data_IF_537870119855
#
_entry.id   IF_537870119855
#
_cell.length_a   1.000
_cell.length_b   1.000
_cell.length_c   1.000
_cell.angle_alpha   90.00
_cell.angle_beta   90.00
_cell.angle_gamma   90.00
#
_symmetry.space_group_name_H-M   'P 1'
#
loop_
_entity.id
_entity.type
_entity.pdbx_description
1 polymer ?
#
# COMPACT_ATOMS: atom_id res chain seq x y z
N UNK A 1 -11.83 -42.90 -35.77
CA UNK A 1 -11.66 -41.67 -35.99
C UNK A 1 -12.10 -40.97 -34.70
N UNK A 2 -11.57 -41.04 -33.34
CA UNK A 2 -11.61 -40.33 -32.39
C UNK A 2 -11.38 -38.69 -32.87
N UNK A 3 -12.42 -37.89 -33.15
CA UNK A 3 -12.09 -36.13 -32.94
C UNK A 3 -11.30 -36.10 -31.31
N UNK A 4 -10.39 -35.60 -32.31
CA UNK A 4 -9.42 -35.00 -30.68
C UNK A 4 -10.58 -33.77 -30.04
N UNK A 5 -10.83 -34.14 -28.41
CA UNK A 5 -11.45 -33.82 -27.87
C UNK A 5 -10.40 -32.37 -27.27
N UNK A 6 -10.55 -30.94 -28.11
CA UNK A 6 -10.31 -29.78 -27.55
C UNK A 6 -10.46 -29.49 -26.17
N UNK A 7 -9.42 -30.07 -25.45
CA UNK A 7 -9.23 -30.16 -24.07
C UNK A 7 -8.85 -28.08 -23.43
N UNK A 8 -9.60 -28.06 -22.64
CA UNK A 8 -9.13 -26.62 -22.19
C UNK A 8 -8.28 -26.76 -21.33
N UNK A 9 -7.32 -25.78 -20.80
CA UNK A 9 -6.44 -25.75 -20.12
C UNK A 9 -6.66 -25.70 -18.87
N UNK A 10 -5.76 -26.23 -18.18
CA UNK A 10 -6.17 -26.67 -16.54
C UNK A 10 -6.24 -24.80 -15.77
N UNK A 11 -7.72 -24.60 -15.19
CA UNK A 11 -7.39 -23.52 -14.51
C UNK A 11 -7.26 -23.57 -13.08
N UNK A 12 -6.62 -22.39 -12.35
CA UNK A 12 -5.85 -22.28 -11.19
C UNK A 12 -7.42 -22.77 -10.03
N UNK A 13 -6.83 -23.31 -8.82
CA UNK A 13 -7.76 -24.20 -7.93
C UNK A 13 -8.20 -23.13 -7.32
N UNK A 14 -7.40 -22.28 -6.68
CA UNK A 14 -7.69 -21.35 -5.52
C UNK A 14 -8.50 -19.89 -6.16
N UNK A 15 -9.18 -19.66 -7.80
CA UNK A 15 -10.09 -19.12 -8.29
C UNK A 15 -11.17 -19.08 -7.15
N UNK A 16 -11.35 -18.00 -6.79
CA UNK A 16 -12.70 -17.61 -5.64
C UNK A 16 -13.46 -16.54 -5.88
N UNK A 17 -14.44 -16.04 -5.78
CA UNK A 17 -15.81 -14.97 -6.03
C UNK A 17 -15.38 -14.52 -4.86
N UNK A 18 -16.17 -12.73 -4.72
CA UNK A 18 -16.72 -12.36 -3.57
C UNK A 18 -17.24 -10.90 -3.80
N UNK A 19 -18.55 -10.50 -3.04
CA UNK A 19 -19.07 -9.50 -2.81
C UNK A 19 -19.29 -8.23 -2.08
N UNK A 20 -18.63 -7.52 -2.18
CA UNK A 20 -19.09 -6.30 -1.20
C UNK A 20 -19.93 -5.47 -1.15
N UNK A 21 -20.39 -5.04 -0.54
CA UNK A 21 -21.83 -3.92 -0.23
C UNK A 21 -21.11 -2.82 0.29
N UNK A 22 -20.82 -1.38 0.12
CA UNK A 22 -20.25 -0.39 0.98
C UNK A 22 -21.06 1.19 0.06
N UNK A 23 -21.68 1.50 1.37
CA UNK A 23 -22.41 3.05 0.92
C UNK A 23 -23.24 2.88 -0.12
N UNK A 24 -24.27 1.59 -0.41
CA UNK A 24 -24.95 1.59 -1.17
C UNK A 24 -24.85 1.16 -2.67
N UNK A 25 -23.48 0.75 -2.92
CA UNK A 25 -22.59 -0.01 -3.85
C UNK A 25 -22.31 -1.08 -3.69
N UNK A 26 -22.47 -1.98 -4.99
CA UNK A 26 -22.38 -3.32 -4.73
C UNK A 26 -20.89 -3.24 -5.78
N UNK A 27 -20.11 -3.94 -5.29
CA UNK A 27 -18.68 -4.49 -5.60
C UNK A 27 -18.48 -5.93 -6.05
N UNK A 28 -18.37 -6.56 -7.23
CA UNK A 28 -18.42 -7.83 -7.31
C UNK A 28 -16.69 -8.17 -7.50
N UNK A 29 -15.97 -9.15 -7.39
CA UNK A 29 -14.97 -9.42 -7.28
C UNK A 29 -14.13 -10.86 -7.61
N UNK A 30 -13.14 -11.16 -8.71
CA UNK A 30 -12.86 -12.84 -8.82
C UNK A 30 -11.27 -12.57 -8.50
N UNK A 31 -10.73 -13.44 -7.54
CA UNK A 31 -9.20 -13.35 -7.42
C UNK A 31 -8.94 -14.89 -7.03
N UNK A 32 -6.90 -15.05 -7.17
CA UNK A 32 -6.23 -15.89 -7.55
C UNK A 32 -5.04 -15.18 -6.61
N UNK A 33 -4.68 -16.60 -5.31
CA UNK A 33 -3.42 -16.03 -4.77
C UNK A 33 -2.12 -16.42 -5.59
N UNK A 34 -2.49 -17.52 -5.86
CA UNK A 34 -1.32 -18.30 -6.18
C UNK A 34 -0.67 -18.10 -7.47
N UNK A 35 -1.82 -17.05 -8.41
CA UNK A 35 -1.21 -16.16 -9.70
C UNK A 35 -1.51 -14.37 -8.89
N UNK A 36 -1.16 -14.37 -7.92
CA UNK A 36 -1.37 -13.06 -7.57
C UNK A 36 -2.36 -11.82 -8.28
N UNK A 37 -3.53 -12.43 -8.35
CA UNK A 37 -4.35 -12.13 -9.41
C UNK A 37 -5.81 -11.14 -9.09
N UNK A 38 -6.38 -10.34 -9.13
CA UNK A 38 -7.40 -9.35 -8.62
C UNK A 38 -7.95 -8.87 -9.75
N UNK A 39 -9.42 -9.39 -9.90
CA UNK A 39 -10.20 -8.30 -11.04
C UNK A 39 -11.65 -8.37 -10.46
N UNK A 40 -11.90 -6.79 -10.63
CA UNK A 40 -13.04 -6.24 -10.58
C UNK A 40 -14.06 -7.11 -11.84
N UNK A 41 -15.32 -7.49 -11.20
CA UNK A 41 -16.44 -8.09 -11.85
C UNK A 41 -17.73 -6.68 -12.31
N UNK A 42 -18.47 -7.30 -12.78
CA UNK A 42 -19.54 -6.44 -13.40
C UNK A 42 -20.61 -7.53 -12.87
N UNK A 43 -21.93 -7.33 -12.42
CA UNK A 43 -22.74 -7.93 -11.62
C UNK A 43 -23.04 -8.99 -12.76
N UNK A 44 -23.29 -9.48 -13.78
CA UNK A 44 -23.23 -10.11 -14.91
C UNK A 44 -22.52 -11.21 -14.96
N UNK A 45 -21.24 -10.25 -15.38
CA UNK A 45 -20.15 -11.28 -14.78
C UNK A 45 -19.51 -12.40 -13.69
N UNK A 46 -20.15 -11.71 -12.51
CA UNK A 46 -20.08 -12.52 -11.38
C UNK A 46 -21.43 -13.13 -11.13
N UNK A 47 -22.54 -13.71 -11.37
CA UNK A 47 -23.74 -14.85 -11.48
C UNK A 47 -22.80 -15.68 -12.31
N UNK A 48 -22.63 -15.20 -14.01
CA UNK A 48 -22.22 -16.10 -14.72
C UNK A 48 -20.83 -17.05 -14.21
N UNK A 49 -19.79 -16.20 -13.44
CA UNK A 49 -18.80 -16.91 -13.02
C UNK A 49 -19.02 -17.96 -11.33
N UNK A 50 -20.26 -17.35 -10.90
CA UNK A 50 -20.48 -17.98 -10.05
C UNK A 50 -21.23 -19.08 -10.20
N UNK A 51 -21.63 -19.51 -10.89
CA UNK A 51 -22.52 -21.15 -11.41
C UNK A 51 -21.25 -21.47 -12.20
N UNK A 52 -20.68 -20.91 -13.21
CA UNK A 52 -19.83 -21.92 -14.32
C UNK A 52 -18.36 -22.16 -13.60
N UNK A 53 -18.00 -21.50 -12.59
CA UNK A 53 -16.49 -21.53 -12.16
C UNK A 53 -16.66 -23.44 -11.42
N UNK A 54 -17.65 -23.91 -10.77
CA UNK A 54 -17.51 -25.32 -10.25
C UNK A 54 -17.59 -26.50 -11.60
N UNK A 55 -18.27 -25.51 -12.38
CA UNK A 55 -17.86 -26.81 -13.71
C UNK A 55 -16.43 -26.69 -14.46
N UNK A 56 -16.18 -25.29 -14.60
CA UNK A 56 -14.55 -25.04 -15.02
C UNK A 56 -13.46 -26.21 -13.79
N UNK A 57 -13.86 -26.43 -13.27
CA UNK A 57 -13.14 -26.77 -12.31
C UNK A 57 -12.90 -28.50 -12.22
N UNK A 58 -14.11 -29.08 -12.63
CA UNK A 58 -13.93 -30.59 -12.97
C UNK A 58 -14.08 -30.98 -14.31
N UNK A 59 -14.57 -30.08 -15.36
CA UNK A 59 -14.79 -31.03 -16.36
C UNK A 59 -13.84 -30.25 -17.28
N UNK A 60 -13.10 -30.46 -18.22
CA UNK A 60 -11.92 -29.77 -19.50
C UNK A 60 -12.64 -29.96 -20.73
N UNK A 61 -13.20 -30.59 -21.38
CA UNK A 61 -14.30 -30.62 -22.95
C UNK A 61 -14.89 -29.15 -23.08
N UNK A 62 -14.05 -28.30 -24.34
CA UNK A 62 -14.62 -27.33 -24.79
C UNK A 62 -16.02 -27.13 -24.80
N UNK A 63 -16.36 -28.67 -25.37
CA UNK A 63 -17.72 -28.54 -26.21
C UNK A 63 -19.10 -28.18 -24.78
N UNK A 64 -18.59 -29.22 -23.62
CA UNK A 64 -19.52 -29.50 -22.66
C UNK A 64 -19.61 -27.80 -21.88
N UNK A 65 -18.18 -28.00 -21.98
CA UNK A 65 -18.11 -25.89 -21.38
C UNK A 65 -19.26 -25.20 -21.90
N UNK A 66 -18.85 -24.99 -23.23
CA UNK A 66 -19.58 -24.38 -24.18
C UNK A 66 -21.35 -24.30 -24.43
N UNK A 67 -21.69 -25.36 -24.17
CA UNK A 67 -22.43 -26.09 -24.19
C UNK A 67 -23.64 -24.87 -22.99
N UNK A 68 -22.89 -25.56 -21.79
CA UNK A 68 -23.05 -25.18 -20.23
C UNK A 68 -22.79 -23.81 -19.87
N UNK A 69 -21.96 -22.97 -20.75
CA UNK A 69 -21.86 -21.40 -20.98
C UNK A 69 -23.01 -21.30 -21.09
N UNK A 70 -23.38 -21.59 -22.78
CA UNK A 70 -24.53 -20.92 -23.07
C UNK A 70 -25.57 -20.77 -23.02
N UNK A 71 -26.12 -22.08 -21.90
CA UNK A 71 -27.12 -22.17 -20.63
C UNK A 71 -27.37 -20.99 -19.96
N UNK A 72 -26.50 -20.62 -18.80
CA UNK A 72 -25.69 -19.97 -18.10
C UNK A 72 -26.25 -18.97 -18.20
N UNK A 73 -25.30 -18.43 -19.59
CA UNK A 73 -25.35 -16.86 -19.95
C UNK A 73 -26.78 -16.39 -20.49
N UNK A 74 -27.65 -17.33 -20.74
CA UNK A 74 -28.68 -17.22 -21.58
C UNK A 74 -28.48 -16.74 -22.92
N UNK A 75 -27.18 -17.53 -23.77
CA UNK A 75 -27.17 -17.73 -24.84
C UNK A 75 -26.25 -15.94 -25.26
N UNK A 76 -25.87 -15.45 -24.23
CA UNK A 76 -25.13 -13.80 -24.45
C UNK A 76 -24.08 -14.45 -23.90
N UNK A 77 -23.21 -14.82 -23.40
CA UNK A 77 -21.99 -15.24 -23.94
C UNK A 77 -20.75 -16.83 -24.24
N UNK A 78 -20.10 -16.66 -24.42
CA UNK A 78 -19.45 -18.46 -25.39
C UNK A 78 -18.62 -18.45 -24.18
N UNK A 79 -18.21 -19.83 -24.70
CA UNK A 79 -16.68 -20.17 -23.59
C UNK A 79 -15.48 -19.52 -23.84
N UNK A 80 -14.94 -19.03 -25.11
CA UNK A 80 -14.57 -18.60 -25.90
C UNK A 80 -14.03 -17.13 -25.20
N UNK A 81 -15.25 -16.62 -24.87
CA UNK A 81 -15.26 -14.97 -24.01
C UNK A 81 -14.74 -15.34 -22.40
N UNK A 82 -15.17 -16.48 -21.61
CA UNK A 82 -14.93 -16.63 -20.22
C UNK A 82 -13.14 -16.96 -20.81
N UNK A 83 -12.70 -17.94 -21.09
CA UNK A 83 -11.20 -18.21 -21.81
C UNK A 83 -10.11 -17.04 -21.62
N UNK A 84 -10.91 -15.97 -22.72
CA UNK A 84 -10.12 -15.30 -23.25
C UNK A 84 -10.04 -14.16 -21.61
N UNK A 85 -11.17 -13.62 -20.67
CA UNK A 85 -11.07 -13.48 -19.80
C UNK A 85 -9.22 -14.18 -18.78
N UNK A 86 -9.96 -15.40 -18.66
CA UNK A 86 -8.89 -15.98 -17.96
C UNK A 86 -7.49 -15.93 -18.12
N UNK A 87 -7.41 -16.06 -20.00
CA UNK A 87 -6.09 -15.97 -20.22
C UNK A 87 -5.64 -15.06 -19.68
N UNK A 88 -6.05 -14.02 -20.63
CA UNK A 88 -5.52 -12.36 -19.81
C UNK A 88 -5.62 -11.89 -18.49
N UNK A 89 -6.05 -12.63 -17.88
CA UNK A 89 -5.62 -12.57 -16.32
C UNK A 89 -4.30 -13.42 -15.86
N UNK A 90 -4.28 -14.62 -16.84
CA UNK A 90 -3.08 -15.55 -16.01
C UNK A 90 -3.37 -16.35 -15.10
N UNK A 91 -4.95 -16.91 -15.42
CA UNK A 91 -5.14 -17.69 -14.27
C UNK A 91 -5.84 -19.47 -14.82
N UNK A 92 -4.78 -19.65 -15.15
CA UNK A 92 -4.60 -21.05 -16.07
C UNK A 92 -3.37 -21.59 -15.21
N UNK A 93 -3.09 -22.79 -14.97
CA UNK A 93 -2.18 -23.48 -14.51
C UNK A 93 -0.68 -23.43 -15.39
N UNK A 94 -0.80 -23.74 -16.60
CA UNK A 94 0.29 -23.78 -17.40
C UNK A 94 0.88 -22.69 -18.25
N UNK A 95 0.28 -21.32 -17.41
CA UNK A 95 0.61 -19.68 -18.59
C UNK A 95 2.20 -20.01 -17.55
N UNK A 96 3.30 -20.06 -18.97
CA UNK A 96 4.52 -18.97 -18.71
C UNK A 96 4.89 -17.84 -18.43
N UNK A 97 3.35 -17.24 -18.87
CA UNK A 97 3.94 -15.81 -18.72
C UNK A 97 4.02 -15.70 -17.13
N UNK A 98 5.40 -14.60 -16.54
CA UNK A 98 5.27 -14.83 -15.30
C UNK A 98 4.60 -13.36 -15.09
N UNK A 99 3.51 -13.96 -13.52
CA UNK A 99 2.64 -12.20 -12.71
C UNK A 99 3.62 -11.65 -12.90
N UNK A 100 3.21 -10.31 -14.09
CA UNK A 100 3.51 -9.02 -13.38
C UNK A 100 3.10 -8.54 -12.05
N UNK A 101 3.56 -8.40 -11.25
CA UNK A 101 3.21 -8.07 -9.31
C UNK A 101 2.32 -6.46 -9.62
N UNK A 102 1.30 -6.98 -9.52
CA UNK A 102 0.19 -5.28 -9.38
C UNK A 102 0.62 -4.64 -8.22
N UNK A 103 1.77 -4.98 -7.48
CA UNK A 103 2.29 -3.96 -6.17
C UNK A 103 2.77 -2.85 -6.53
N UNK A 104 2.18 -2.02 -6.70
CA UNK A 104 2.62 -0.92 -7.40
C UNK A 104 3.99 -0.34 -6.91
N UNK A 105 4.50 -0.48 -5.39
CA UNK A 105 5.80 -0.69 -4.88
C UNK A 105 6.82 -0.83 -5.30
N UNK A 106 6.57 -2.16 -5.87
CA UNK A 106 7.65 -2.93 -7.22
C UNK A 106 7.85 -2.20 -7.96
N UNK A 107 7.49 -1.38 -8.90
CA UNK A 107 8.03 -0.72 -10.05
C UNK A 107 8.97 -0.04 -9.98
N UNK A 108 8.70 0.54 -8.66
CA UNK A 108 9.98 1.90 -7.97
C UNK A 108 10.96 1.88 -6.83
N UNK A 109 10.66 0.35 -6.60
CA UNK A 109 11.38 -0.06 -5.45
C UNK A 109 12.34 -1.36 -5.55
N UNK A 110 13.84 -1.01 -4.56
CA UNK A 110 14.37 -2.77 -4.65
C UNK A 110 13.72 -3.25 -3.70
N UNK A 111 13.52 -4.43 -3.49
CA UNK A 111 13.03 -5.35 -2.39
C UNK A 111 14.08 -5.80 -1.60
N UNK A 112 14.59 -5.62 -0.66
CA UNK A 112 15.37 -5.93 -0.10
C UNK A 112 15.33 -7.02 1.14
N UNK A 113 14.30 -7.19 1.48
CA UNK A 113 13.81 -8.27 3.07
C UNK A 113 12.36 -8.76 2.56
N UNK A 114 12.04 -9.99 2.67
CA UNK A 114 10.48 -10.26 2.75
C UNK A 114 10.93 -11.46 4.38
N UNK A 115 9.81 -11.14 5.46
CA UNK A 115 9.81 -11.96 6.05
C UNK A 115 8.88 -12.69 6.26
N UNK A 116 8.27 -13.32 6.03
CA UNK A 116 6.87 -14.66 6.11
C UNK A 116 6.56 -13.96 7.61
N UNK A 117 5.28 -14.00 7.61
CA UNK A 117 4.45 -13.28 8.71
C UNK A 117 3.40 -14.47 9.14
N UNK A 118 3.04 -15.56 7.92
CA UNK A 118 2.01 -16.29 9.08
C UNK A 118 1.59 -17.43 9.79
N UNK A 119 3.30 -18.07 9.70
CA UNK A 119 3.11 -18.69 10.72
C UNK A 119 3.14 -18.46 12.15
N UNK A 120 3.95 -16.88 12.35
CA UNK A 120 3.47 -16.11 13.30
C UNK A 120 2.92 -15.50 13.68
N UNK A 121 2.11 -14.94 12.86
CA UNK A 121 0.38 -14.47 13.11
C UNK A 121 -0.30 -15.49 14.17
N UNK A 122 -0.14 -17.16 13.23
CA UNK A 122 -1.10 -18.33 13.82
C UNK A 122 -0.67 -18.17 15.16
N UNK A 123 1.20 -18.10 15.52
CA UNK A 123 1.35 -19.06 16.85
C UNK A 123 0.75 -17.85 17.89
N UNK A 124 0.58 -16.34 17.51
CA UNK A 124 0.33 -15.57 18.59
C UNK A 124 -0.89 -14.57 18.54
N UNK A 125 -1.88 -14.58 17.35
CA UNK A 125 -2.97 -14.64 17.42
C UNK A 125 -3.61 -13.98 18.33
N UNK A 126 -3.82 -14.83 19.19
CA UNK A 126 -4.46 -15.07 20.64
C UNK A 126 -3.60 -13.43 21.87
N UNK A 127 -2.50 -13.49 21.61
CA UNK A 127 -1.68 -12.34 22.22
C UNK A 127 -1.49 -11.08 21.42
N UNK A 128 -2.00 -10.79 20.12
CA UNK A 128 -2.37 -9.44 19.09
C UNK A 128 -3.65 -9.57 19.37
N UNK A 129 -4.56 -10.21 19.85
CA UNK A 129 -6.18 -9.71 20.20
C UNK A 129 -6.43 -9.09 21.83
N UNK A 130 -5.46 -9.45 22.72
CA UNK A 130 -5.60 -9.11 24.05
C UNK A 130 -4.49 -7.42 23.56
N UNK A 131 -3.84 -7.48 23.13
CA UNK A 131 -2.71 -6.16 22.96
C UNK A 131 -3.81 -4.94 22.24
N UNK A 132 -4.66 -5.85 20.94
CA UNK A 132 -5.71 -4.91 20.52
C UNK A 132 -6.57 -4.37 21.76
N UNK A 133 -6.98 -5.00 22.46
CA UNK A 133 -7.77 -3.89 23.43
C UNK A 133 -6.97 -3.26 24.76
N UNK A 134 -6.31 -3.28 24.97
CA UNK A 134 -5.09 -2.64 25.41
C UNK A 134 -4.76 -1.60 24.87
N UNK A 135 -4.67 -1.94 23.81
CA UNK A 135 -4.47 -0.15 23.19
C UNK A 135 -5.50 0.45 23.06
N UNK A 136 -6.86 0.10 22.58
CA UNK A 136 -8.21 0.45 22.45
C UNK A 136 -8.46 1.51 24.29
N UNK A 137 -8.24 0.53 25.15
CA UNK A 137 -8.35 0.86 26.71
C UNK A 137 -6.99 2.41 26.71
N UNK A 138 -5.99 2.25 26.26
CA UNK A 138 -4.93 2.91 26.26
C UNK A 138 -5.84 4.06 25.57
N UNK A 139 -5.82 3.99 24.22
CA UNK A 139 -6.65 5.03 23.57
C UNK A 139 -7.45 5.97 24.12
N UNK A 140 -8.55 5.12 24.36
CA UNK A 140 -9.19 5.79 25.23
C UNK A 140 -9.24 6.56 26.57
N UNK A 141 -8.38 6.10 27.35
CA UNK A 141 -7.46 7.06 28.39
C UNK A 141 -6.94 8.36 28.04
N UNK A 142 -5.91 7.87 27.31
CA UNK A 142 -5.04 9.16 26.17
C UNK A 142 -5.91 10.33 25.86
N UNK A 143 -7.29 9.68 25.34
CA UNK A 143 -7.81 10.83 24.60
C UNK A 143 -9.26 11.41 25.20
N UNK A 144 -9.34 11.06 26.77
CA UNK A 144 -10.07 12.18 27.66
C UNK A 144 -9.07 12.40 27.96
N UNK A 145 -7.66 12.40 28.24
CA UNK A 145 -7.25 13.00 29.02
C UNK A 145 -6.69 14.43 28.23
N UNK A 146 -5.95 13.96 27.08
CA UNK A 146 -5.91 14.82 26.17
C UNK A 146 -6.76 16.43 26.17
N UNK A 147 -8.24 15.63 25.80
CA UNK A 147 -9.22 16.62 26.19
C UNK A 147 -9.67 17.32 27.20
N UNK A 148 -8.78 16.83 28.24
CA UNK A 148 -9.24 17.59 29.47
C UNK A 148 -8.02 18.65 29.71
N UNK A 149 -6.70 18.25 29.40
CA UNK A 149 -5.84 19.17 29.26
C UNK A 149 -5.44 20.22 28.40
N UNK A 150 -6.27 19.90 27.12
CA UNK A 150 -6.52 21.26 26.28
C UNK A 150 -7.52 21.88 26.35
N UNK A 151 -8.53 21.65 27.54
CA UNK A 151 -9.77 22.38 27.80
C UNK A 151 -9.63 22.88 28.71
N UNK A 152 -8.82 22.67 29.81
CA UNK A 152 -8.26 23.36 31.51
C UNK A 152 -7.12 23.70 31.85
N UNK A 153 -5.88 22.91 30.73
CA UNK A 153 -4.95 23.56 31.11
C UNK A 153 -3.81 23.64 29.51
N UNK A 154 -5.01 24.86 28.76
CA UNK A 154 -4.20 25.05 27.61
C UNK A 154 -3.25 26.38 27.67
N UNK A 155 -3.14 27.01 29.03
CA UNK A 155 -2.02 28.06 29.44
C UNK A 155 -0.24 27.49 29.40
N UNK A 156 -0.66 26.15 30.39
CA UNK A 156 0.66 25.40 30.67
C UNK A 156 0.70 24.76 29.79
N UNK A 157 0.24 24.53 28.85
CA UNK A 157 0.46 23.55 27.46
C UNK A 157 1.64 24.51 26.43
N UNK A 158 0.52 25.94 26.30
CA UNK A 158 1.55 26.94 25.36
C UNK A 158 2.87 27.42 26.01
N UNK A 159 2.70 27.20 27.33
CA UNK A 159 4.08 27.76 27.97
C UNK A 159 5.16 26.94 28.44
N UNK A 160 4.80 25.55 28.23
CA UNK A 160 5.48 24.17 28.57
C UNK A 160 6.15 24.46 26.80
N UNK A 161 5.38 24.60 25.75
CA UNK A 161 5.69 24.16 24.37
C UNK A 161 7.34 25.76 24.26
N UNK A 162 6.55 26.53 24.48
CA UNK A 162 7.14 28.14 24.86
C UNK A 162 8.84 27.47 25.56
N UNK A 163 8.46 26.65 26.59
CA UNK A 163 9.93 26.45 27.40
C UNK A 163 10.95 25.27 26.94
N UNK A 164 10.28 24.53 25.75
CA UNK A 164 10.37 23.20 24.89
C UNK A 164 11.30 23.65 23.63
N UNK A 165 11.93 25.00 24.26
CA UNK A 165 12.49 25.83 22.76
C UNK A 165 13.66 24.89 22.19
N UNK A 166 13.04 24.12 21.50
CA UNK A 166 14.32 23.32 20.95
C UNK A 166 15.15 24.70 19.43
N UNK A 167 16.64 24.23 20.25
CA UNK A 167 18.05 25.16 20.25
C UNK A 167 19.07 24.33 19.17
N UNK A 168 18.87 24.51 17.83
CA UNK A 168 19.68 23.74 16.58
C UNK A 168 21.19 23.83 16.97
N UNK A 169 21.42 25.20 17.84
CA UNK A 169 23.24 24.56 18.09
C UNK A 169 23.53 24.00 19.91
N UNK A 170 22.21 23.46 19.89
CA UNK A 170 22.47 22.52 21.22
C UNK A 170 21.99 20.82 21.50
N UNK A 171 22.16 20.91 19.90
CA UNK A 171 21.95 19.29 19.74
C UNK A 171 23.59 18.66 19.84
N UNK A 172 23.72 17.47 20.75
CA UNK A 172 24.82 16.70 20.99
C UNK A 172 24.20 15.33 19.83
N UNK A 173 25.58 14.70 19.41
CA UNK A 173 25.16 13.15 19.13
C UNK A 173 24.29 12.31 19.48
N UNK A 174 24.23 12.74 20.85
CA UNK A 174 23.50 11.83 21.52
C UNK A 174 21.64 12.60 21.62
N UNK A 175 21.80 13.57 21.00
CA UNK A 175 19.85 14.28 20.88
C UNK A 175 20.23 13.38 19.42
N UNK A 176 20.55 12.91 18.42
CA UNK A 176 20.21 13.00 17.68
C UNK A 176 19.95 10.97 17.35
N UNK A 177 21.13 10.30 18.51
CA UNK A 177 20.64 9.14 19.02
C UNK A 177 18.92 9.31 19.26
N UNK A 178 18.44 9.96 19.74
CA UNK A 178 17.25 9.85 20.72
C UNK A 178 16.14 9.93 19.04
N UNK A 179 16.46 11.37 18.42
CA UNK A 179 15.61 11.82 17.32
C UNK A 179 15.18 10.26 16.10
N UNK A 180 16.13 9.19 15.93
CA UNK A 180 16.60 8.47 15.36
C UNK A 180 15.65 7.36 15.89
N UNK A 181 15.61 7.20 17.33
CA UNK A 181 14.83 5.96 17.88
C UNK A 181 13.80 6.15 17.74
N UNK A 182 12.99 7.74 18.36
CA UNK A 182 11.69 8.62 18.18
C UNK A 182 11.22 7.78 16.50
N UNK A 183 11.83 8.66 15.70
CA UNK A 183 11.29 7.73 14.42
C UNK A 183 11.07 6.38 13.84
N UNK A 184 12.00 5.59 14.75
CA UNK A 184 11.98 4.11 14.27
C UNK A 184 11.07 3.35 15.04
N UNK A 185 10.64 4.09 16.59
CA UNK A 185 10.11 3.47 17.32
C UNK A 185 8.37 4.00 16.91
N UNK A 186 8.23 5.31 16.28
CA UNK A 186 6.98 5.48 15.96
C UNK A 186 6.60 4.91 14.16
N UNK A 187 7.26 4.63 13.44
CA UNK A 187 7.48 3.51 12.50
C UNK A 187 6.83 2.29 12.67
N UNK A 188 7.58 1.55 13.52
CA UNK A 188 7.42 0.32 14.25
C UNK A 188 5.84 0.44 14.46
N UNK A 189 5.68 1.31 15.75
CA UNK A 189 4.04 1.22 16.56
C UNK A 189 3.15 1.94 15.14
N UNK A 190 3.33 2.54 14.29
CA UNK A 190 2.48 2.60 13.08
C UNK A 190 1.72 1.12 12.41
N UNK A 191 3.15 0.38 12.32
CA UNK A 191 2.55 -0.40 11.51
C UNK A 191 2.41 -2.31 12.51
N UNK A 192 2.26 -1.70 13.95
CA UNK A 192 2.27 -2.70 14.18
C UNK A 192 0.33 -2.11 14.76
N UNK A 193 0.10 -1.39 14.56
CA UNK A 193 -1.59 -0.35 14.81
C UNK A 193 -1.77 -0.99 13.25
N UNK A 194 -1.33 -1.30 12.01
CA UNK A 194 -2.22 -2.15 10.86
C UNK A 194 -2.58 -3.59 11.00
N UNK A 195 -1.42 -4.29 12.02
CA UNK A 195 -1.20 -5.58 11.91
C UNK A 195 -2.40 -5.79 13.40
N UNK A 196 -2.42 -5.46 14.63
CA UNK A 196 -3.29 -5.46 15.59
C UNK A 196 -4.73 -5.59 14.71
N UNK A 197 -5.12 -4.54 13.95
CA UNK A 197 -6.42 -4.31 13.72
C UNK A 197 -6.61 -5.14 12.98
N UNK A 198 -5.74 -5.81 11.46
CA UNK A 198 -5.83 -6.68 10.61
C UNK A 198 -5.66 -8.19 11.10
N UNK A 199 -5.06 -8.40 12.28
CA UNK A 199 -5.28 -9.48 13.01
C UNK A 199 -7.21 -9.78 13.49
N UNK A 200 -7.75 -8.57 14.17
CA UNK A 200 -8.62 -8.70 14.94
C UNK A 200 -10.11 -9.42 13.94
N UNK A 201 -9.60 -8.63 13.13
CA UNK A 201 -10.84 -8.57 11.66
C UNK A 201 -10.52 -9.56 10.57
N UNK A 202 -9.65 -10.62 11.14
CA UNK A 202 -9.28 -12.20 10.25
C UNK A 202 -8.45 -12.19 9.10
N UNK A 203 -7.47 -10.90 8.78
CA UNK A 203 -6.82 -10.41 7.90
C UNK A 203 -5.43 -11.62 8.16
N UNK A 204 -4.93 -12.32 7.41
CA UNK A 204 -3.84 -13.19 6.97
C UNK A 204 -2.36 -12.67 6.73
N UNK A 205 -1.85 -12.20 7.81
CA UNK A 205 -0.64 -11.79 7.27
C UNK A 205 0.77 -12.66 6.31
N UNK A 206 0.81 -12.45 5.16
CA UNK A 206 1.34 -12.82 4.30
C UNK A 206 2.96 -12.65 4.53
N UNK A 207 3.69 -11.15 4.40
CA UNK A 207 4.81 -11.14 4.57
C UNK A 207 4.90 -9.39 5.28
N UNK A 208 6.03 -9.51 5.88
CA UNK A 208 6.74 -7.78 6.08
C UNK A 208 7.76 -7.88 5.21
N UNK A 209 7.86 -6.82 3.97
CA UNK A 209 8.62 -6.35 3.15
C UNK A 209 8.84 -5.17 3.52
N UNK A 210 10.66 -5.16 3.16
CA UNK A 210 11.14 -3.49 3.50
C UNK A 210 12.02 -3.92 2.20
N UNK A 211 11.48 -2.09 1.28
CA UNK A 211 11.95 -1.70 0.06
C UNK A 211 12.88 -0.44 0.18
N UNK A 212 13.45 0.01 -0.36
CA UNK A 212 13.88 1.01 -0.72
C UNK A 212 13.32 1.56 -2.53
N UNK A 213 12.44 2.80 -1.51
CA UNK A 213 12.03 3.55 -3.06
C UNK A 213 12.94 4.48 -4.00
N UNK A 214 13.02 4.55 -4.95
CA UNK A 214 13.87 4.92 -5.78
C UNK A 214 15.59 4.40 -5.68
N UNK A 215 15.33 3.24 -4.48
CA UNK A 215 16.72 3.37 -4.04
C UNK A 215 17.58 3.97 -2.98
N UNK A 216 16.78 4.70 -2.21
CA UNK A 216 17.25 5.56 -1.10
C UNK A 216 16.32 5.62 0.45
N UNK A 217 14.62 5.88 -0.05
CA UNK A 217 13.64 5.83 0.64
C UNK A 217 13.53 4.76 1.62
N UNK A 218 14.11 4.09 2.37
CA UNK A 218 13.24 3.23 3.09
C UNK A 218 11.72 3.48 3.29
N UNK A 219 10.95 2.12 2.68
CA UNK A 219 9.83 1.79 2.75
C UNK A 219 9.34 0.15 3.76
N UNK A 220 8.57 0.35 4.84
CA UNK A 220 7.89 -0.74 5.41
C UNK A 220 6.46 -0.86 4.72
N UNK A 221 5.82 -2.09 4.66
CA UNK A 221 4.57 -2.16 4.20
C UNK A 221 4.56 -3.97 4.76
N UNK A 222 3.23 -4.27 4.48
CA UNK A 222 2.87 -5.63 5.07
C UNK A 222 1.85 -6.13 3.54
N UNK A 223 2.01 -6.78 3.24
CA UNK A 223 1.40 -7.81 2.61
C UNK A 223 0.51 -8.48 2.99
N UNK A 224 -1.27 -8.46 2.73
CA UNK A 224 -1.78 -9.29 3.45
C UNK A 224 -2.35 -10.05 2.31
N UNK A 225 -3.06 -11.55 2.77
CA UNK A 225 -3.91 -12.05 1.54
C UNK A 225 -4.68 -11.39 1.26
N UNK A 226 -5.74 -11.92 0.20
CA UNK A 226 -6.98 -11.08 -0.33
C UNK A 226 -7.11 -10.18 0.01
N UNK A 227 -6.06 -8.85 0.37
CA UNK A 227 -6.60 -8.00 0.91
C UNK A 227 -8.02 -6.58 0.30
N UNK A 228 -7.67 -7.19 -0.84
CA UNK A 228 -8.23 -6.67 -1.74
C UNK A 228 -9.91 -6.80 -1.79
N UNK A 229 -10.11 -8.09 -1.57
CA UNK A 229 -11.42 -8.59 -1.75
C UNK A 229 -12.13 -8.63 -0.09
N UNK A 230 -11.09 -8.54 0.64
CA UNK A 230 -12.07 -8.25 2.06
C UNK A 230 -13.42 -6.86 1.58
N UNK A 231 -14.47 -6.90 3.14
CA UNK A 231 -15.39 -6.09 2.96
C UNK A 231 -14.54 -4.50 2.68
N UNK A 232 -15.26 -3.25 2.92
CA UNK A 232 -14.78 -1.97 2.74
C UNK A 232 -14.21 -1.54 3.75
N UNK A 233 -15.03 -1.77 4.95
CA UNK A 233 -15.26 -1.68 6.20
C UNK A 233 -14.15 -2.07 6.71
N UNK A 234 -13.71 -3.02 6.74
CA UNK A 234 -12.71 -3.73 7.68
C UNK A 234 -11.85 -3.31 6.90
N UNK A 235 -11.16 -3.11 5.28
CA UNK A 235 -10.14 -2.34 4.93
C UNK A 235 -9.89 -1.01 5.35
N UNK A 236 -10.61 -0.32 5.48
CA UNK A 236 -10.56 1.00 6.30
C UNK A 236 -9.68 0.88 7.04
N UNK A 237 -10.78 0.47 8.30
CA UNK A 237 -10.75 0.10 10.03
C UNK A 237 -8.78 -0.13 9.82
N UNK A 238 -8.28 -1.62 9.02
CA UNK A 238 -7.30 -1.50 8.72
C UNK A 238 -6.25 -0.55 8.55
N UNK A 239 -6.86 0.16 7.32
CA UNK A 239 -5.88 1.30 6.83
C UNK A 239 -5.47 2.39 7.58
N UNK A 240 -6.90 2.43 8.45
CA UNK A 240 -6.56 3.64 9.43
C UNK A 240 -6.03 3.66 10.57
N UNK A 241 -5.97 2.26 10.64
CA UNK A 241 -5.49 1.73 12.25
C UNK A 241 -3.90 2.67 12.39
N UNK A 242 -3.18 2.57 11.22
CA UNK A 242 -1.38 3.24 11.98
C UNK A 242 -1.48 4.63 11.97
N UNK A 243 -2.72 5.53 10.82
CA UNK A 243 -2.46 6.65 11.34
C UNK A 243 -3.37 7.05 12.74
N UNK A 244 -4.76 6.56 12.88
CA UNK A 244 -4.47 6.40 14.64
C UNK A 244 -3.98 6.02 15.79
N UNK A 245 -2.90 5.01 15.42
CA UNK A 245 -1.81 4.95 16.92
C UNK A 245 -0.40 5.65 16.77
N UNK A 246 -0.31 6.46 15.30
CA UNK A 246 0.03 7.89 15.68
C UNK A 246 -0.49 9.26 16.05
N UNK A 247 -1.85 9.01 16.10
CA UNK A 247 -2.67 10.11 16.82
C UNK A 247 -2.33 10.03 18.03
N UNK A 248 -2.37 8.77 18.74
CA UNK A 248 -2.37 8.10 19.83
C UNK A 248 -1.53 8.41 20.08
N UNK A 249 0.56 8.21 19.90
CA UNK A 249 1.37 8.28 20.22
C UNK A 249 1.60 10.21 20.14
N UNK A 250 0.98 10.57 19.60
CA UNK A 250 0.72 12.14 19.53
C UNK A 250 0.44 12.72 21.22
N UNK A 251 -0.91 12.23 21.41
CA UNK A 251 -1.60 12.48 22.65
C UNK A 251 -0.71 12.22 23.93
N UNK A 252 0.17 10.66 23.82
CA UNK A 252 1.48 10.47 24.98
C UNK A 252 2.10 11.28 25.11
N UNK A 253 2.95 11.58 23.90
CA UNK A 253 4.09 12.30 24.00
C UNK A 253 3.48 14.04 24.28
N UNK A 254 2.35 14.50 24.00
CA UNK A 254 1.95 15.38 25.19
C UNK A 254 1.67 15.50 26.04
N UNK A 255 1.54 14.49 27.04
CA UNK A 255 1.21 13.96 28.26
C UNK A 255 2.52 14.12 28.89
N UNK A 256 3.41 13.62 28.21
CA UNK A 256 5.02 13.50 28.61
C UNK A 256 5.61 15.05 28.48
N UNK A 257 5.13 15.74 27.25
CA UNK A 257 5.93 16.82 27.62
C UNK A 257 5.81 17.65 28.93
N UNK A 258 4.24 17.62 28.99
CA UNK A 258 3.95 18.31 29.98
C UNK A 258 4.00 18.06 31.82
N UNK A 259 4.70 16.79 31.69
CA UNK A 259 5.01 16.15 32.94
C UNK A 259 6.56 16.53 33.25
N UNK A 260 7.20 16.36 32.15
CA UNK A 260 8.66 16.52 31.95
C UNK A 260 9.76 17.94 31.24
N UNK A 261 8.41 18.21 30.89
CA UNK A 261 9.25 19.62 29.86
C UNK A 261 10.27 19.48 29.37
N UNK A 262 10.28 18.48 28.74
CA UNK A 262 11.46 17.95 27.94
C UNK A 262 11.46 18.14 25.99
N UNK A 263 12.49 18.56 25.82
CA UNK A 263 12.57 18.77 24.01
C UNK A 263 12.03 17.22 23.57
N UNK A 264 12.89 16.37 24.09
CA UNK A 264 12.46 15.25 23.01
C UNK A 264 11.67 14.44 23.13
N UNK A 265 10.55 14.78 23.84
CA UNK A 265 8.94 14.29 23.76
C UNK A 265 8.24 15.43 22.75
N UNK A 266 8.92 16.60 22.65
CA UNK A 266 8.55 17.54 21.73
C UNK A 266 8.62 16.75 19.97
N UNK A 267 10.02 16.63 20.33
CA UNK A 267 9.94 15.83 19.09
C UNK A 267 9.11 14.45 18.51
N UNK A 268 8.84 14.23 19.69
CA UNK A 268 7.80 12.82 19.31
C UNK A 268 6.84 13.21 18.82
N UNK A 269 6.10 14.17 19.15
CA UNK A 269 4.74 14.70 18.43
C UNK A 269 5.71 15.68 17.44
N UNK A 270 5.94 16.06 16.93
CA UNK A 270 6.62 16.49 15.45
C UNK A 270 6.53 15.31 14.50
N UNK A 271 7.54 14.25 14.85
CA UNK A 271 7.77 13.28 14.38
C UNK A 271 6.27 11.92 13.63
N UNK A 272 5.85 12.25 14.93
CA UNK A 272 4.54 11.14 14.76
C UNK A 272 3.36 12.56 13.51
N UNK A 273 3.01 13.47 14.33
CA UNK A 273 2.25 14.51 13.39
C UNK A 273 2.87 14.50 11.61
N UNK A 274 4.53 14.66 11.58
CA UNK A 274 4.54 14.32 10.45
C UNK A 274 4.48 13.22 9.65
N UNK A 275 4.55 11.90 10.42
CA UNK A 275 3.67 10.54 9.80
C UNK A 275 2.91 10.75 9.71
N UNK A 276 1.89 11.23 10.64
CA UNK A 276 0.15 11.47 10.10
C UNK A 276 0.02 11.75 8.86
N UNK A 277 0.80 13.24 8.73
CA UNK A 277 0.16 14.04 7.60
C UNK A 277 1.10 13.39 5.75
N UNK A 278 2.38 12.50 6.39
CA UNK A 278 2.90 11.95 4.91
C UNK A 278 2.12 10.64 4.68
N UNK A 279 1.04 9.84 5.79
CA UNK A 279 0.03 8.59 5.63
C UNK A 279 -1.41 9.25 4.83
N UNK A 280 -1.39 10.40 5.52
CA UNK A 280 -3.08 10.68 4.89
C UNK A 280 -2.81 11.65 3.32
N UNK A 281 -1.71 11.88 3.12
CA UNK A 281 -1.43 12.89 1.65
C UNK A 281 -2.06 11.71 0.86
N UNK A 282 -2.77 11.62 -0.03
CA UNK A 282 -3.00 10.64 -1.27
C UNK A 282 -2.12 10.75 -2.43
N UNK A 283 -0.88 10.80 -2.16
CA UNK A 283 0.87 10.51 -2.80
C UNK A 283 1.23 9.05 -2.84
N UNK A 284 1.55 8.63 -3.48
CA UNK A 284 2.46 7.49 -3.80
C UNK A 284 1.32 6.04 -3.27
N UNK A 285 2.18 5.31 -2.67
CA UNK A 285 0.93 3.76 -2.21
C UNK A 285 0.84 4.65 -0.25
N UNK A 286 0.91 5.94 0.14
CA UNK A 286 0.70 5.84 1.39
C UNK A 286 -0.97 5.36 1.89
N UNK A 287 -1.20 5.13 3.03
CA UNK A 287 -2.60 4.61 4.31
C UNK A 287 -3.75 5.61 3.27
N UNK A 288 -3.52 6.94 3.42
CA UNK A 288 -5.04 7.94 2.68
C UNK A 288 -4.95 7.97 1.37
N UNK A 289 -4.08 7.73 0.14
CA UNK A 289 -4.30 7.03 -1.12
C UNK A 289 -5.28 5.63 -0.95
N UNK A 290 -5.28 4.57 -0.50
CA UNK A 290 -5.58 3.68 -0.65
C UNK A 290 -7.11 3.74 0.44
N UNK A 291 -6.92 4.33 1.08
CA UNK A 291 -8.02 4.61 1.88
C UNK A 291 -9.23 5.23 1.32
N UNK A 292 -8.88 6.90 0.78
CA UNK A 292 -9.82 7.38 0.07
C UNK A 292 -10.05 6.19 -1.46
N UNK A 293 -9.44 5.46 -2.35
CA UNK A 293 -9.32 4.86 -3.05
C UNK A 293 -10.34 3.31 -2.70
N UNK A 294 -11.04 3.17 -1.58
CA UNK A 294 -11.35 2.20 -1.30
C UNK A 294 -13.16 3.33 -0.68
N UNK A 295 -13.03 3.77 -0.05
CA UNK A 295 -14.30 5.25 0.24
C UNK A 295 -14.87 5.66 -1.28
N UNK A 296 -14.13 5.52 -1.85
CA UNK A 296 -14.66 6.16 -3.26
C UNK A 296 -14.61 5.08 -4.52
N UNK A 297 -14.24 4.18 -4.08
CA UNK A 297 -14.11 3.06 -5.16
C UNK A 297 -13.27 2.78 -6.43
N UNK A 298 -12.55 3.61 -6.18
CA UNK A 298 -11.26 3.54 -7.27
C UNK A 298 -9.88 2.80 -7.02
N UNK A 299 -10.05 1.72 -6.69
CA UNK A 299 -8.98 0.89 -6.38
C UNK A 299 -8.06 0.51 -7.20
N UNK A 300 -8.57 0.35 -8.59
CA UNK A 300 -7.58 0.25 -9.33
C UNK A 300 -7.14 1.74 -10.15
N UNK A 301 -7.46 2.89 -10.03
CA UNK A 301 -7.35 3.74 -10.81
C UNK A 301 -5.57 4.31 -10.87
N UNK A 302 -4.66 4.08 -10.10
CA UNK A 302 -3.32 3.93 -10.02
C UNK A 302 -2.69 2.93 -11.18
N UNK A 303 -3.17 1.81 -10.94
CA UNK A 303 -3.13 0.81 -12.05
C UNK A 303 -3.29 1.10 -13.20
N UNK A 304 -4.51 1.86 -13.78
CA UNK A 304 -5.02 2.21 -15.14
C UNK A 304 -4.13 3.25 -15.45
N UNK A 305 -4.07 4.40 -14.36
CA UNK A 305 -2.83 5.20 -15.26
C UNK A 305 -1.65 5.27 -15.58
N UNK A 306 -0.65 3.65 -14.81
CA UNK A 306 0.41 3.13 -15.59
C UNK A 306 0.06 2.65 -16.76
N UNK A 307 -1.23 1.99 -16.93
CA UNK A 307 -1.26 0.99 -18.38
C UNK A 307 -1.12 2.55 -19.11
N UNK A 308 -1.81 3.16 -19.03
CA UNK A 308 -2.39 4.43 -19.60
C UNK A 308 -1.24 5.32 -19.90
N UNK A 309 0.04 5.20 -18.73
CA UNK A 309 1.51 6.29 -19.10
C UNK A 309 2.29 5.09 -20.10
N UNK A 310 2.47 3.80 -19.83
CA UNK A 310 3.08 2.88 -20.54
C UNK A 310 2.26 2.62 -21.99
N UNK A 311 1.44 3.43 -22.54
CA UNK A 311 0.67 3.17 -23.94
C UNK A 311 1.25 4.30 -24.63
N UNK A 312 0.99 5.63 -23.80
CA UNK A 312 1.85 6.99 -23.93
C UNK A 312 2.83 6.77 -24.58
N UNK A 313 3.33 6.22 -24.01
CA UNK A 313 5.09 5.95 -24.20
C UNK A 313 5.61 5.16 -25.49
N UNK A 314 4.27 4.13 -25.70
CA UNK A 314 5.15 3.20 -26.57
C UNK A 314 3.93 3.56 -27.83
N UNK A 315 2.85 4.37 -27.89
CA UNK A 315 1.91 4.73 -28.92
C UNK A 315 1.77 5.86 -29.04
N UNK A 316 1.97 7.38 -28.75
CA UNK A 316 1.41 8.57 -28.62
C UNK A 316 0.76 9.07 -29.27
N UNK A 317 0.34 8.92 -30.84
CA UNK A 317 -0.37 9.32 -31.75
C UNK A 317 -1.88 8.85 -31.40
N UNK A 318 -1.72 7.47 -30.78
CA UNK A 318 -3.09 7.13 -30.61
C UNK A 318 -4.47 7.77 -29.45
N UNK A 319 -3.54 7.76 -28.73
CA UNK A 319 -4.19 8.23 -27.43
C UNK A 319 -4.91 9.61 -26.99
N UNK A 320 -4.41 10.78 -27.87
CA UNK A 320 -4.93 11.81 -27.71
C UNK A 320 -6.38 12.22 -27.74
N UNK A 321 -6.93 10.93 -28.92
CA UNK A 321 -8.41 10.65 -29.36
C UNK A 321 -8.93 10.11 -28.61
N UNK A 322 -8.58 9.04 -27.53
CA UNK A 322 -9.63 7.73 -26.51
C UNK A 322 -9.72 8.32 -25.68
N UNK A 323 -9.09 8.72 -24.77
CA UNK A 323 -8.73 8.85 -23.35
C UNK A 323 -9.77 9.82 -22.77
N UNK A 324 -10.27 9.87 -21.73
CA UNK A 324 -11.25 10.33 -21.10
C UNK A 324 -10.47 11.72 -20.24
N UNK A 325 -11.62 13.01 -20.06
CA UNK A 325 -11.08 13.94 -19.11
C UNK A 325 -10.27 13.25 -17.54
N UNK A 326 -10.68 12.54 -17.76
CA UNK A 326 -10.59 11.71 -15.92
C UNK A 326 -9.48 10.91 -16.18
N UNK A 327 -9.29 10.08 -17.14
CA UNK A 327 -8.09 9.40 -17.13
C UNK A 327 -6.90 10.48 -17.28
N UNK A 328 -6.68 11.50 -18.14
CA UNK A 328 -5.74 12.51 -18.47
C UNK A 328 -5.53 13.06 -16.79
N UNK A 329 -6.54 13.19 -16.26
CA UNK A 329 -6.41 14.02 -14.69
C UNK A 329 -5.43 12.58 -13.73
N UNK A 330 -6.04 11.94 -14.35
CA UNK A 330 -5.43 10.49 -13.02
C UNK A 330 -4.01 10.23 -13.86
N UNK A 331 -3.31 10.53 -14.92
CA UNK A 331 -1.76 10.04 -15.34
C UNK A 331 -1.25 11.39 -14.45
N UNK A 332 -1.72 12.75 -14.65
CA UNK A 332 -0.93 13.66 -14.07
C UNK A 332 -0.90 14.12 -12.60
N UNK A 333 -1.90 13.49 -11.95
CA UNK A 333 -2.20 13.03 -10.56
C UNK A 333 -0.57 11.97 -10.38
N UNK A 334 -0.40 10.72 -10.96
CA UNK A 334 0.49 9.65 -10.79
C UNK A 334 1.74 10.39 -11.07
N UNK A 335 2.12 11.14 -11.96
CA UNK A 335 3.15 12.07 -12.51
C UNK A 335 3.70 13.06 -11.41
N UNK A 336 2.99 13.65 -10.91
CA UNK A 336 2.93 14.85 -9.97
C UNK A 336 3.49 13.76 -8.45
N UNK A 337 2.33 12.83 -7.93
CA UNK A 337 2.87 12.12 -7.01
C UNK A 337 4.64 11.46 -6.88
N UNK A 338 5.23 11.05 -8.48
CA UNK A 338 6.22 10.74 -8.54
C UNK A 338 7.61 11.75 -8.10
N UNK A 339 7.65 12.82 -9.17
CA UNK A 339 7.84 14.44 -8.91
C UNK A 339 8.42 14.40 -7.59
N UNK A 340 6.82 14.19 -6.91
CA UNK A 340 6.80 14.82 -5.19
C UNK A 340 7.83 13.57 -4.30
N UNK A 341 8.04 12.52 -4.95
CA UNK A 341 8.28 11.18 -4.26
C UNK A 341 9.67 11.11 -4.29
N UNK A 342 10.43 11.93 -5.94
CA UNK A 342 11.89 11.96 -6.10
C UNK A 342 12.04 13.36 -5.19
N UNK A 343 11.38 14.61 -5.65
CA UNK A 343 11.49 15.63 -4.36
C UNK A 343 12.19 15.18 -2.89
N UNK A 344 11.29 14.18 -2.37
CA UNK A 344 11.74 14.15 -0.83
C UNK A 344 12.65 13.08 -0.82
N UNK A 345 13.17 12.24 -1.79
CA UNK A 345 14.51 11.58 -1.88
C UNK A 345 15.57 12.73 -1.83
N UNK A 346 15.57 14.29 -2.45
CA UNK A 346 16.45 14.92 -2.54
C UNK A 346 16.66 15.72 -1.03
N UNK A 347 15.46 16.09 -0.17
CA UNK A 347 15.27 16.78 0.92
C UNK A 347 16.21 15.47 1.97
N UNK A 348 16.06 14.40 1.93
CA UNK A 348 16.54 13.13 2.68
C UNK A 348 18.07 13.29 2.33
N UNK A 349 18.39 13.23 1.45
CA UNK A 349 19.84 13.86 0.92
C UNK A 349 20.40 15.13 1.49
N UNK A 350 19.41 15.72 1.23
CA UNK A 350 19.61 17.66 2.42
C UNK A 350 20.16 17.34 3.77
N UNK A 351 18.86 16.56 4.39
CA UNK A 351 18.86 16.67 5.78
C UNK A 351 20.27 15.42 6.09
N UNK A 352 20.61 14.59 5.89
CA UNK A 352 21.44 13.81 5.95
C UNK A 352 22.87 14.50 5.86
N UNK A 353 23.11 15.29 5.02
CA UNK A 353 24.20 15.84 4.56
C UNK A 353 24.61 17.22 5.94
N UNK A 354 23.07 17.96 5.98
CA UNK A 354 22.86 18.60 7.12
C UNK A 354 23.61 18.06 8.56
N UNK A 355 23.27 16.63 8.77
CA UNK A 355 23.72 15.87 10.20
C UNK A 355 25.17 15.69 9.72
N UNK A 356 26.18 15.43 8.74
CA UNK A 356 27.40 15.30 8.52
C UNK A 356 27.66 16.49 9.05
N UNK A 357 27.28 17.81 8.66
CA UNK A 357 27.99 19.26 8.70
C UNK A 357 27.65 18.91 10.28
N UNK A 358 26.69 18.91 11.00
CA UNK A 358 26.55 19.14 12.80
C UNK A 358 27.78 18.20 13.50
N UNK A 359 28.13 17.11 12.56
CA UNK A 359 29.12 16.31 13.41
C UNK A 359 30.45 16.27 12.77
N UNK A 360 30.55 17.89 12.43
CA UNK A 360 32.48 18.38 11.90
C UNK A 360 32.77 17.35 10.81
N UNK A 361 32.06 16.34 10.25
CA UNK A 361 33.09 15.31 9.09
C UNK A 361 33.46 16.22 7.98
N UNK A 362 34.66 15.94 7.32
CA UNK A 362 34.97 16.96 6.52
C UNK A 362 33.28 16.71 5.37
N UNK A 363 33.15 18.06 4.63
CA UNK A 363 32.23 17.93 3.80
C UNK A 363 32.07 18.28 2.70
N UNK A 364 33.14 18.10 2.30
CA UNK A 364 33.25 18.46 0.38
C UNK A 364 33.54 16.94 -0.03
N UNK A 365 34.07 15.78 0.80
CA UNK A 365 34.20 14.53 -0.12
C UNK A 365 32.92 14.21 0.49
N UNK A 366 32.66 14.02 1.58
CA UNK A 366 31.48 12.90 1.81
C UNK A 366 29.82 14.00 0.95
N UNK A 367 30.00 15.36 0.89
CA UNK A 367 28.72 16.04 0.21
C UNK A 367 28.76 15.14 -1.03
N UNK A 368 30.06 15.23 -2.14
CA UNK A 368 30.45 14.52 -3.50
C UNK A 368 29.85 13.27 -3.40
N UNK A 369 30.18 12.20 -2.33
CA UNK A 369 30.21 10.97 -2.45
C UNK A 369 28.36 10.77 -2.00
N UNK A 370 27.92 11.02 -1.00
CA UNK A 370 26.53 10.99 -0.87
C UNK A 370 26.04 11.58 -2.24
N UNK A 371 25.81 12.56 -2.56
CA UNK A 371 25.39 13.26 -3.95
C UNK A 371 25.46 12.28 -4.70
N UNK A 372 26.83 11.91 -5.11
CA UNK A 372 27.14 11.09 -6.42
C UNK A 372 26.11 9.44 -6.18
N UNK A 373 26.64 9.03 -5.33
CA UNK A 373 25.71 7.88 -5.10
C UNK A 373 24.67 7.64 -4.93
N UNK A 374 23.74 9.06 -4.37
CA UNK A 374 22.10 9.15 -4.46
C UNK A 374 21.86 9.22 -5.76
N UNK A 375 22.53 10.26 -6.47
CA UNK A 375 21.83 10.30 -7.69
C UNK A 375 21.84 9.62 -8.74
N UNK A 376 23.18 9.23 -8.73
CA UNK A 376 23.42 7.95 -9.85
C UNK A 376 22.34 6.57 -9.46
N UNK A 377 22.12 6.10 -8.00
CA UNK A 377 20.87 5.75 -7.93
C UNK A 377 19.99 6.02 -8.62
N UNK A 378 19.45 7.19 -7.79
CA UNK A 378 18.01 7.29 -8.86
C UNK A 378 17.77 7.55 -10.14
N UNK A 379 19.40 7.78 -10.92
CA UNK A 379 18.98 7.67 -12.36
C UNK A 379 18.94 6.22 -12.80
N UNK A 380 19.29 5.85 -12.22
CA UNK A 380 19.50 4.28 -12.30
C UNK A 380 18.01 3.60 -12.17
N UNK A 381 17.05 3.91 -11.22
CA UNK A 381 15.89 3.42 -10.71
C UNK A 381 14.99 4.01 -11.56
N UNK A 382 14.81 5.49 -12.13
CA UNK A 382 14.27 6.03 -13.17
C UNK A 382 14.63 5.52 -14.51
N UNK A 383 15.56 5.19 -15.03
CA UNK A 383 15.93 3.95 -15.83
C UNK A 383 15.04 2.72 -16.14
N UNK A 384 15.17 1.78 -14.84
CA UNK A 384 14.52 0.59 -14.75
C UNK A 384 13.03 1.19 -14.68
N UNK A 385 12.23 2.28 -13.73
CA UNK A 385 11.16 2.50 -14.29
C UNK A 385 10.57 2.27 -15.45
N UNK A 386 11.26 3.53 -16.38
CA UNK A 386 10.36 3.89 -17.26
C UNK A 386 11.19 2.57 -18.43
N UNK A 387 11.69 1.47 -18.39
CA UNK A 387 11.66 0.24 -18.80
C UNK A 387 10.95 -0.90 -18.23
N UNK A 388 10.13 -0.66 -17.20
CA UNK A 388 9.33 -1.98 -16.76
C UNK A 388 7.56 -0.87 -17.15
N UNK A 389 7.93 0.57 -17.23
CA UNK A 389 6.54 0.76 -18.01
C UNK A 389 6.27 0.41 -19.17
N UNK A 390 7.85 0.56 -20.40
CA UNK A 390 7.15 0.30 -21.65
C UNK A 390 7.03 -1.42 -21.68
N UNK A 391 7.62 -1.81 -20.72
CA UNK A 391 7.01 -3.77 -21.01
C UNK A 391 5.61 -3.73 -20.14
N UNK A 392 5.08 -3.39 -20.02
CA UNK A 392 3.62 -3.01 -19.05
C UNK A 392 2.64 -3.69 -20.37
N UNK A 393 2.99 -4.02 -21.47
CA UNK A 393 2.00 -4.45 -22.45
C UNK A 393 1.10 -5.53 -22.16
N UNK A 394 -0.31 -4.48 -21.65
CA UNK A 394 -1.53 -5.26 -21.54
C UNK A 394 -2.24 -5.51 -22.86
N UNK A 395 -1.68 -6.79 -23.62
CA UNK A 395 -2.04 -6.74 -25.03
C UNK A 395 -3.38 -7.45 -25.16
#
# INVERSE_FOLDING_TARGET
MLKDECMIPQIVDDIFLAKDCFRGKTKYFMASEKKSQYLKLNEFQYQIFSEFLPYLKEERNEKILNEKCYEISKGKITIKNVLNILYKYNLFEDSKNKSVSKVMIDFNSKKIVEISLENFQKAYSKIFNVMYYILLAILFATFLLTIYEVSFMHEDLINTFKKSVFNWDQINVISILYIIVEIFLSIILHELGHLLVANKNGFIWKSLNISFIWGISPVFFIRYKNFCINRSIDKIKVLSAGVIINILQICVYLQLCLLTQSWIFAIGIYVNLSCVINCMIPLGTSDGYHLLSVLFGFESARWKALTLISQMLNNPREMLKQNSKDDILFMIYVVISYVLGIYGCIQLIKAVLETFNILNINNCVITIVVVGIFTTTTIIYIKKFLQSLKSLQVK
#
